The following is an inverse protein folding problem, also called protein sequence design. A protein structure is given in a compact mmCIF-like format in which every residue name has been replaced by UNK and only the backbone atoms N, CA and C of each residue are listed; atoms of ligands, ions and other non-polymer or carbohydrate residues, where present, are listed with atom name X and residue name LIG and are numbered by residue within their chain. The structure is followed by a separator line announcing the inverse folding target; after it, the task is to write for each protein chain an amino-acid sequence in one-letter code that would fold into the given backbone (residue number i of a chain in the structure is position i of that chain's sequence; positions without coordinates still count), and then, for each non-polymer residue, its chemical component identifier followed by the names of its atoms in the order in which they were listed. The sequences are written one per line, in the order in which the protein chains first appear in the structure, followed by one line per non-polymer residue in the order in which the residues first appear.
data_IF_972034349717
#
_entry.id   IF_972034349717
#
_cell.length_a   1.000
_cell.length_b   1.000
_cell.length_c   1.000
_cell.angle_alpha   90.00
_cell.angle_beta   90.00
_cell.angle_gamma   90.00
#
_symmetry.space_group_name_H-M   'P 1'
#
loop_
_entity.id
_entity.type
_entity.pdbx_description
1 polymer ?
#
# COMPACT_ATOMS: atom_id res chain seq x y z
N UNK A 1 39.37 17.34 -7.84
CA UNK A 1 39.49 15.96 -7.54
C UNK A 1 38.95 15.19 -9.08
N UNK A 2 37.87 15.51 -9.32
CA UNK A 2 37.31 14.80 -10.78
C UNK A 2 38.79 15.04 -12.09
N UNK A 3 38.63 16.21 -12.19
CA UNK A 3 39.96 16.77 -13.19
C UNK A 3 41.53 15.97 -13.25
N UNK A 4 41.80 16.13 -11.71
CA UNK A 4 42.63 15.16 -11.46
C UNK A 4 43.21 13.65 -11.74
N UNK A 5 41.89 12.85 -11.59
CA UNK A 5 41.32 11.33 -11.96
C UNK A 5 41.35 11.34 -13.16
N UNK A 6 40.79 12.12 -13.56
CA UNK A 6 40.84 12.00 -15.43
C UNK A 6 42.30 12.03 -15.90
N UNK A 7 42.60 12.94 -15.34
CA UNK A 7 44.31 13.32 -15.90
C UNK A 7 45.47 12.36 -15.86
N UNK A 8 45.34 11.54 -14.42
CA UNK A 8 46.13 10.24 -14.02
C UNK A 8 45.62 9.22 -14.71
N UNK A 9 44.43 8.90 -14.80
CA UNK A 9 43.71 7.62 -15.80
C UNK A 9 44.36 8.13 -17.16
N UNK A 10 44.95 9.31 -17.83
CA UNK A 10 45.10 8.94 -19.39
C UNK A 10 47.10 8.53 -19.15
N UNK A 11 47.37 8.81 -17.67
CA UNK A 11 48.95 8.53 -17.49
C UNK A 11 48.86 7.27 -17.21
N UNK A 12 48.27 6.41 -16.70
CA UNK A 12 47.83 5.19 -16.52
C UNK A 12 48.16 4.39 -17.60
N UNK A 13 46.67 4.45 -18.21
CA UNK A 13 46.65 4.33 -19.64
C UNK A 13 47.87 4.19 -20.73
N UNK A 14 48.66 5.30 -20.33
CA UNK A 14 49.51 5.19 -21.16
C UNK A 14 50.86 4.23 -20.87
N UNK A 15 50.71 4.46 -19.33
CA UNK A 15 52.01 3.53 -18.99
C UNK A 15 51.08 2.57 -17.53
N UNK A 16 50.65 1.67 -18.15
CA UNK A 16 49.67 0.25 -17.37
C UNK A 16 50.48 -0.54 -16.51
N UNK A 17 52.32 -1.18 -16.85
CA UNK A 17 52.84 -1.92 -15.87
C UNK A 17 53.41 -0.95 -14.96
N UNK A 18 53.75 0.26 -14.69
CA UNK A 18 54.16 0.86 -13.64
C UNK A 18 53.61 1.08 -12.75
N UNK A 19 54.06 0.20 -11.52
CA UNK A 19 53.51 0.30 -10.05
C UNK A 19 53.23 1.60 -9.25
N UNK A 20 54.04 2.42 -9.48
CA UNK A 20 53.82 3.66 -8.54
C UNK A 20 52.45 4.61 -9.33
N UNK A 21 52.12 4.55 -10.39
CA UNK A 21 51.25 5.35 -11.39
C UNK A 21 50.07 4.26 -11.02
N UNK A 22 49.70 3.06 -11.11
CA UNK A 22 48.94 2.20 -10.98
C UNK A 22 48.65 2.92 -9.30
N UNK A 23 49.34 2.74 -8.77
CA UNK A 23 48.97 2.17 -7.10
C UNK A 23 48.51 4.00 -6.85
N UNK A 24 49.24 4.71 -7.26
CA UNK A 24 48.77 6.75 -7.47
C UNK A 24 47.31 7.04 -7.96
N UNK A 25 47.13 6.04 -9.02
CA UNK A 25 45.43 6.01 -10.24
C UNK A 25 44.33 5.93 -9.07
N UNK A 26 44.48 4.54 -8.34
CA UNK A 26 43.65 3.84 -7.86
C UNK A 26 43.58 4.77 -5.83
N UNK A 27 44.55 5.41 -5.54
CA UNK A 27 44.52 6.25 -4.26
C UNK A 27 43.41 7.22 -4.51
N UNK A 28 43.64 7.99 -5.73
CA UNK A 28 43.22 9.08 -5.99
C UNK A 28 41.67 8.67 -6.28
N UNK A 29 41.22 7.28 -7.33
CA UNK A 29 40.12 7.27 -7.19
C UNK A 29 39.39 6.40 -6.13
N UNK A 30 39.65 5.74 -5.20
CA UNK A 30 39.28 5.65 -3.81
C UNK A 30 38.63 6.94 -3.03
N UNK A 31 39.45 7.87 -3.01
CA UNK A 31 39.62 9.39 -2.43
C UNK A 31 38.52 9.84 -3.26
N UNK A 32 38.33 9.85 -4.37
CA UNK A 32 37.20 10.73 -5.38
C UNK A 32 35.63 10.33 -5.33
N UNK A 33 35.91 8.81 -5.08
CA UNK A 33 34.25 7.77 -4.73
C UNK A 33 33.82 8.05 -3.15
N UNK A 34 35.19 8.28 -2.71
CA UNK A 34 34.96 8.80 -0.95
C UNK A 34 33.79 9.77 -1.01
N UNK A 35 35.27 11.10 -1.30
CA UNK A 35 34.59 12.59 -1.30
C UNK A 35 32.91 12.23 -2.33
N UNK A 36 32.71 11.92 -3.21
CA UNK A 36 31.58 11.98 -3.87
C UNK A 36 30.20 10.95 -3.16
N UNK A 37 30.88 10.23 -2.57
CA UNK A 37 29.65 9.44 -1.39
C UNK A 37 28.90 10.51 -0.24
N UNK A 38 30.44 11.21 -0.26
CA UNK A 38 30.25 12.11 1.40
C UNK A 38 28.80 12.84 0.68
N UNK A 39 29.40 14.14 -0.37
CA UNK A 39 28.94 14.62 -0.75
C UNK A 39 27.16 14.16 -1.48
N UNK A 40 27.50 13.21 -1.91
CA UNK A 40 25.72 12.26 -2.18
C UNK A 40 24.92 12.78 -0.81
N UNK A 41 25.62 12.02 0.41
CA UNK A 41 24.59 12.16 1.71
C UNK A 41 24.69 13.19 2.24
N UNK A 42 25.69 14.28 2.15
CA UNK A 42 25.13 15.05 2.34
C UNK A 42 24.08 16.56 1.47
N UNK A 43 24.27 16.16 0.32
CA UNK A 43 23.09 16.98 -0.75
C UNK A 43 21.95 15.81 -0.07
N UNK A 44 21.66 14.89 0.20
CA UNK A 44 20.60 14.11 0.34
C UNK A 44 19.94 15.15 1.64
N UNK A 45 20.79 15.29 2.77
CA UNK A 45 20.46 15.38 4.17
C UNK A 45 19.83 16.72 3.88
N UNK A 46 20.74 17.96 3.43
CA UNK A 46 20.17 19.01 3.24
C UNK A 46 18.82 19.33 2.21
N UNK A 47 18.63 18.55 1.33
CA UNK A 47 17.19 18.60 0.72
C UNK A 47 16.08 18.11 1.94
N UNK A 48 16.36 16.90 2.57
CA UNK A 48 15.64 16.99 3.44
C UNK A 48 15.09 17.59 4.16
N UNK A 49 16.50 18.21 5.21
CA UNK A 49 16.24 19.52 6.21
C UNK A 49 15.35 20.32 5.41
N UNK A 50 15.50 21.30 4.46
CA UNK A 50 14.78 21.79 3.60
C UNK A 50 13.92 21.56 3.23
N UNK A 51 12.64 20.18 2.78
CA UNK A 51 11.88 19.87 3.12
C UNK A 51 11.15 19.44 4.02
N UNK A 52 11.37 19.89 5.10
CA UNK A 52 10.96 19.70 6.70
C UNK A 52 10.99 20.78 7.16
N UNK A 53 12.24 22.35 7.02
CA UNK A 53 11.62 23.37 6.91
C UNK A 53 10.93 24.40 6.29
N UNK A 54 10.81 24.09 4.93
CA UNK A 54 10.09 24.90 3.95
C UNK A 54 8.32 24.51 3.89
N UNK A 55 8.12 23.45 4.50
CA UNK A 55 6.93 23.02 4.54
C UNK A 55 5.95 23.37 5.60
N UNK A 56 6.43 24.31 6.97
CA UNK A 56 6.31 25.00 7.35
C UNK A 56 5.88 26.85 7.11
N UNK A 57 7.40 26.95 6.86
CA UNK A 57 7.72 29.03 6.28
C UNK A 57 7.13 29.25 5.03
N UNK A 58 6.93 28.73 4.07
CA UNK A 58 6.76 28.93 2.59
C UNK A 58 6.46 27.59 1.57
N UNK A 59 5.11 27.24 1.30
CA UNK A 59 4.46 26.23 0.83
C UNK A 59 4.83 26.25 -0.67
N UNK A 60 4.98 27.39 -1.29
CA UNK A 60 5.45 28.16 -2.73
C UNK A 60 6.64 27.85 -2.77
N UNK A 61 7.30 28.10 -2.09
CA UNK A 61 8.95 27.45 -2.23
C UNK A 61 8.78 25.79 -1.78
N UNK A 62 8.16 25.49 -1.20
CA UNK A 62 8.47 23.99 -0.95
C UNK A 62 7.91 22.98 -1.91
N UNK A 63 6.58 23.16 -2.63
CA UNK A 63 5.95 23.24 -4.02
C UNK A 63 7.25 23.02 -5.14
N UNK A 64 8.00 23.95 -5.29
CA UNK A 64 8.84 24.31 -6.36
C UNK A 64 10.31 23.42 -6.42
N UNK A 65 10.66 23.35 -4.98
CA UNK A 65 11.42 22.19 -4.81
C UNK A 65 11.01 20.98 -5.26
N UNK A 66 10.00 20.08 -4.46
CA UNK A 66 9.52 19.06 -5.20
C UNK A 66 9.24 19.04 -7.04
N UNK A 67 8.65 20.13 -7.55
CA UNK A 67 8.59 20.14 -8.79
C UNK A 67 9.99 19.54 -9.18
N UNK A 68 10.93 20.44 -8.76
CA UNK A 68 12.04 20.19 -9.46
C UNK A 68 13.04 18.98 -8.84
N UNK A 69 12.58 18.30 -8.27
CA UNK A 69 13.11 17.09 -7.84
C UNK A 69 12.08 15.67 -8.58
N UNK A 70 11.23 15.87 -9.01
CA UNK A 70 10.12 15.46 -9.84
C UNK A 70 10.60 15.52 -11.32
N UNK A 71 11.14 16.71 -12.24
CA UNK A 71 11.25 16.84 -13.15
C UNK A 71 12.34 16.05 -13.68
N UNK A 72 13.77 15.63 -12.77
CA UNK A 72 14.88 15.05 -13.01
C UNK A 72 14.21 13.86 -13.03
N UNK A 73 13.20 13.25 -12.80
CA UNK A 73 13.26 11.51 -13.01
C UNK A 73 11.70 11.25 -14.03
N UNK A 74 11.39 12.51 -14.40
CA UNK A 74 10.87 12.54 -16.28
C UNK A 74 11.62 12.17 -17.00
N UNK A 75 12.45 11.04 -17.11
CA UNK A 75 12.24 10.33 -18.21
C UNK A 75 10.98 10.06 -18.85
N UNK A 76 10.59 10.80 -19.89
CA UNK A 76 9.34 10.17 -20.15
C UNK A 76 8.87 8.37 -20.93
N UNK A 77 9.70 8.09 -20.26
CA UNK A 77 9.38 6.22 -20.27
C UNK A 77 8.47 6.13 -18.77
N UNK A 78 7.53 6.73 -17.81
CA UNK A 78 7.35 6.02 -16.70
C UNK A 78 6.28 5.04 -17.43
N UNK A 79 6.22 4.37 -17.37
CA UNK A 79 4.83 3.19 -17.34
C UNK A 79 3.94 3.40 -18.36
N UNK A 80 4.18 3.43 -19.66
CA UNK A 80 2.93 3.63 -20.35
C UNK A 80 2.36 1.86 -20.75
N UNK A 81 2.06 1.86 -19.63
CA UNK A 81 1.25 -0.20 -19.58
C UNK A 81 0.12 0.17 -19.86
N UNK A 82 -0.18 -0.59 -20.93
CA UNK A 82 -1.76 -0.30 -21.52
C UNK A 82 -2.90 -0.96 -20.65
N UNK A 83 -4.02 0.17 -20.78
CA UNK A 83 -4.86 -0.87 -19.59
C UNK A 83 -5.47 -2.45 -19.75
N UNK A 84 -5.18 -2.57 -21.27
CA UNK A 84 -5.57 -4.39 -21.37
C UNK A 84 -4.38 -4.78 -20.69
N UNK A 85 -3.03 -4.70 -20.42
CA UNK A 85 -1.62 -5.43 -19.76
C UNK A 85 -2.10 -5.18 -18.43
N UNK A 86 -2.72 -4.53 -17.57
CA UNK A 86 -3.05 -3.87 -16.02
C UNK A 86 -4.40 -5.10 -16.03
N UNK A 87 -5.55 -5.15 -17.18
CA UNK A 87 -6.27 -6.16 -16.75
C UNK A 87 -5.91 -7.60 -16.74
N UNK A 88 -4.84 -7.80 -17.83
CA UNK A 88 -4.42 -9.37 -18.12
C UNK A 88 -3.45 -9.56 -16.61
N UNK A 89 -2.98 -8.80 -16.09
CA UNK A 89 -2.01 -8.84 -14.68
C UNK A 89 -2.97 -9.22 -13.62
N UNK A 90 -4.12 -8.81 -13.71
CA UNK A 90 -5.01 -8.90 -12.86
C UNK A 90 -5.83 -10.26 -13.09
N UNK A 91 -6.20 -10.21 -14.43
CA UNK A 91 -6.88 -11.62 -14.07
C UNK A 91 -6.15 -12.57 -14.08
N UNK A 92 -4.87 -12.17 -14.22
CA UNK A 92 -3.84 -13.67 -14.00
C UNK A 92 -3.53 -14.16 -12.24
N UNK A 93 -3.57 -12.95 -11.80
CA UNK A 93 -3.46 -12.83 -10.09
C UNK A 93 -4.62 -13.14 -9.47
N UNK A 94 -6.09 -12.91 -10.13
CA UNK A 94 -7.18 -13.75 -9.55
C UNK A 94 -7.39 -15.06 -9.71
N UNK A 95 -6.80 -15.52 -10.68
CA UNK A 95 -7.15 -17.31 -11.55
C UNK A 95 -7.01 -17.87 -9.84
N UNK A 96 -7.95 -18.41 -9.24
CA UNK A 96 -7.99 -19.52 -8.43
C UNK A 96 -6.70 -20.92 -9.12
N UNK A 97 -5.97 -21.07 -7.93
CA UNK A 97 -5.13 -21.65 -8.11
C UNK A 97 -5.75 -23.17 -8.08
N UNK A 98 -5.41 -24.33 -9.01
CA UNK A 98 -6.29 -25.48 -8.79
C UNK A 98 -6.66 -26.11 -8.00
N UNK A 99 -5.69 -26.11 -6.71
CA UNK A 99 -5.49 -26.61 -5.86
C UNK A 99 -6.74 -26.48 -4.48
N UNK A 100 -7.06 -25.46 -4.77
CA UNK A 100 -8.25 -24.62 -4.06
C UNK A 100 -9.48 -24.46 -5.07
N UNK A 101 -9.44 -25.21 -5.92
CA UNK A 101 -10.97 -25.78 -6.53
C UNK A 101 -12.46 -26.62 -5.82
N UNK A 102 -11.43 -27.11 -5.80
CA UNK A 102 -12.12 -28.11 -4.67
C UNK A 102 -12.66 -27.85 -3.07
N UNK A 103 -12.01 -26.67 -2.21
CA UNK A 103 -12.11 -25.54 -1.40
C UNK A 103 -13.31 -24.92 -2.05
N UNK A 104 -13.42 -24.55 -2.81
CA UNK A 104 -14.13 -23.48 -3.44
C UNK A 104 -15.29 -23.97 -3.34
N UNK A 105 -15.39 -25.09 -4.57
CA UNK A 105 -16.93 -25.89 -4.47
C UNK A 105 -17.72 -26.26 -3.34
N UNK A 106 -16.81 -26.62 -2.34
CA UNK A 106 -16.56 -27.45 -1.36
C UNK A 106 -17.64 -26.35 0.33
N UNK A 107 -16.91 -25.28 0.08
CA UNK A 107 -17.58 -23.40 0.55
C UNK A 107 -19.13 -23.28 -0.24
N UNK A 108 -18.84 -23.31 -1.02
CA UNK A 108 -20.48 -23.10 -2.12
C UNK A 108 -21.47 -24.02 -1.89
N UNK A 109 -21.03 -25.44 -2.05
CA UNK A 109 -22.24 -26.34 -1.00
C UNK A 109 -22.56 -26.36 0.03
N UNK A 110 -21.69 -25.69 0.60
CA UNK A 110 -21.63 -25.48 2.41
C UNK A 110 -22.88 -24.36 2.77
N UNK A 111 -22.26 -23.33 1.44
CA UNK A 111 -23.33 -22.09 1.72
C UNK A 111 -24.45 -22.27 1.37
N UNK A 112 -24.91 -23.02 0.17
CA UNK A 112 -26.68 -23.21 -0.20
C UNK A 112 -27.10 -24.24 0.43
N UNK A 113 -26.14 -24.81 1.64
CA UNK A 113 -26.66 -26.09 2.07
C UNK A 113 -26.89 -25.46 3.48
N UNK A 114 -26.86 -24.25 3.89
CA UNK A 114 -26.84 -23.19 5.05
C UNK A 114 -27.66 -22.15 4.79
N UNK A 115 -28.38 -22.18 3.53
CA UNK A 115 -29.35 -21.29 2.83
C UNK A 115 -31.25 -22.02 2.89
N UNK A 116 -30.53 -23.63 2.31
CA UNK A 116 -31.13 -24.32 2.64
C UNK A 116 -31.88 -24.80 4.23
N UNK A 117 -30.94 -24.76 4.71
CA UNK A 117 -31.55 -25.05 6.43
C UNK A 117 -32.08 -24.21 6.76
N UNK A 118 -33.13 -24.76 7.71
CA UNK A 118 -34.74 -23.94 8.29
C UNK A 118 -34.21 -22.82 8.89
N UNK A 119 -34.48 -21.44 7.80
CA UNK A 119 -34.46 -20.07 8.20
C UNK A 119 -34.71 -19.80 10.24
N UNK A 120 -33.21 -19.92 10.73
CA UNK A 120 -33.62 -19.15 11.96
C UNK A 120 -34.49 -18.48 12.06
N UNK A 121 -35.13 -18.93 12.72
CA UNK A 121 -36.80 -17.60 13.04
C UNK A 121 -35.91 -15.84 13.19
N UNK A 122 -36.53 -15.53 12.38
CA UNK A 122 -35.76 -14.16 12.51
C UNK A 122 -37.14 -13.46 12.66
N UNK A 123 -36.67 -12.66 14.06
CA UNK A 123 -37.35 -12.19 14.79
C UNK A 123 -38.38 -10.79 14.30
N UNK A 124 -36.89 -10.45 13.62
CA UNK A 124 -37.49 -9.13 13.12
C UNK A 124 -38.59 -9.31 11.64
N UNK A 125 -38.38 -10.55 10.75
CA UNK A 125 -39.14 -10.94 9.42
C UNK A 125 -41.09 -11.22 9.74
N UNK A 126 -40.97 -11.33 11.54
CA UNK A 126 -42.02 -12.51 11.81
C UNK A 126 -43.29 -11.64 12.08
N UNK A 127 -44.44 -11.74 11.16
CA UNK A 127 -45.25 -10.72 11.17
C UNK A 127 -46.35 -11.42 12.48
N UNK A 128 -46.77 -10.73 13.34
CA UNK A 128 -47.64 -10.77 14.32
C UNK A 128 -49.09 -11.25 13.80
N UNK A 129 -49.77 -11.78 14.27
CA UNK A 129 -51.34 -12.44 13.60
C UNK A 129 -52.65 -12.04 14.69
N UNK A 130 -53.61 -11.81 14.20
CA UNK A 130 -54.48 -11.65 14.92
C UNK A 130 -54.86 -12.28 16.02
N UNK A 131 -54.71 -13.63 15.32
CA UNK A 131 -55.03 -14.65 16.44
C UNK A 131 -54.43 -14.71 17.57
N UNK A 132 -53.20 -14.31 17.53
CA UNK A 132 -52.20 -14.12 18.37
C UNK A 132 -51.99 -13.34 19.38
N UNK A 133 -52.63 -11.75 19.05
CA UNK A 133 -52.91 -10.93 19.49
C UNK A 133 -54.35 -11.10 20.76
N UNK A 134 -55.21 -11.99 19.77
CA UNK A 134 -56.30 -12.35 20.50
C UNK A 134 -56.19 -13.23 22.02
N UNK A 135 -54.94 -14.44 21.43
CA UNK A 135 -54.55 -15.80 22.21
C UNK A 135 -54.06 -14.64 23.48
N UNK A 136 -52.67 -13.54 23.20
CA UNK A 136 -51.93 -13.02 23.94
C UNK A 136 -53.14 -12.35 25.20
N UNK A 137 -54.17 -11.71 24.69
CA UNK A 137 -55.07 -10.52 25.43
C UNK A 137 -56.04 -11.55 26.25
N UNK A 138 -56.82 -12.63 25.68
CA UNK A 138 -57.29 -13.88 26.55
C UNK A 138 -56.29 -14.26 27.53
N UNK A 139 -54.97 -14.15 27.87
CA UNK A 139 -54.32 -14.93 28.64
C UNK A 139 -54.20 -13.64 29.92
N UNK A 140 -54.14 -12.94 29.42
CA UNK A 140 -54.14 -11.07 30.28
C UNK A 140 -55.53 -11.18 31.71
N UNK A 141 -55.16 -11.28 32.40
CA UNK A 141 -56.20 -11.89 33.78
C UNK A 141 -56.63 -10.12 34.02
N UNK A 142 -57.72 -10.34 34.25
CA UNK A 142 -58.87 -9.09 34.33
C UNK A 142 -58.60 -7.97 35.76
N UNK A 143 -58.34 -6.87 35.43
CA UNK A 143 -58.22 -5.86 36.17
C UNK A 143 -56.36 -6.22 37.05
N UNK A 144 -55.41 -6.56 36.22
CA UNK A 144 -53.93 -6.67 36.80
C UNK A 144 -53.32 -6.22 35.54
N UNK A 145 -52.84 -5.17 35.82
CA UNK A 145 -51.59 -4.85 35.23
C UNK A 145 -50.55 -5.78 35.57
N UNK A 146 -49.58 -6.12 34.42
CA UNK A 146 -48.15 -6.87 34.53
C UNK A 146 -47.22 -5.53 34.64
N UNK A 147 -46.86 -5.11 36.27
CA UNK A 147 -46.52 -4.03 35.98
C UNK A 147 -44.87 -4.28 36.04
N UNK A 148 -44.32 -3.34 35.15
CA UNK A 148 -43.15 -2.99 34.82
C UNK A 148 -42.55 -4.33 34.16
N UNK A 149 -43.07 -3.99 32.73
CA UNK A 149 -41.77 -5.07 32.21
C UNK A 149 -42.26 -4.85 30.58
N UNK A 150 -42.26 -3.69 30.22
CA UNK A 150 -42.75 -2.90 28.86
C UNK A 150 -41.71 -2.70 27.83
N UNK A 151 -40.27 -3.03 28.33
CA UNK A 151 -38.62 -2.02 28.34
C UNK A 151 -38.28 -2.99 27.74
N UNK A 152 -38.61 -4.12 26.61
CA UNK A 152 -38.03 -5.44 26.47
C UNK A 152 -38.69 -5.99 25.38
N UNK A 153 -39.07 -5.20 24.48
CA UNK A 153 -38.81 -5.39 22.95
C UNK A 153 -39.06 -3.91 22.21
N UNK A 154 -37.75 -3.94 21.94
CA UNK A 154 -37.20 -2.87 20.87
C UNK A 154 -35.76 -3.53 21.25
#
# INVERSE_FOLDING_TARGET
MRKNLINYGKIYSSNPKDPMVKNHYYKLYREYNKCRKTKKKVFKADILEQLETLHEDNPKLYWGLINKLQDKNHDSSVNNISPSDWLHHFQDLNKVNDNFLDRVKHLEESLESAEISPKCFNELDFIITDNEIITAISKLKWNKSTGLTILQII
#
